data_IF_615173810938
#
_entry.id   IF_615173810938
#
_cell.length_a   1.000
_cell.length_b   1.000
_cell.length_c   1.000
_cell.angle_alpha   90.00
_cell.angle_beta   90.00
_cell.angle_gamma   90.00
#
_symmetry.space_group_name_H-M   'P 1'
#
loop_
_entity.id
_entity.type
_entity.pdbx_description
1 polymer ?
#
# COMPACT_ATOMS: atom_id res chain seq x y z
N UNK A 1 3.26 2.99 -6.80
CA UNK A 1 3.27 2.59 -7.87
C UNK A 1 1.98 3.06 -9.07
N UNK A 2 2.18 3.73 -10.10
CA UNK A 2 1.74 4.53 -11.18
C UNK A 2 1.33 3.95 -12.13
N UNK A 3 -0.04 3.54 -12.34
CA UNK A 3 -0.57 2.85 -13.38
C UNK A 3 0.15 1.73 -13.85
N UNK A 4 0.45 1.33 -12.67
CA UNK A 4 1.28 -0.54 -12.94
C UNK A 4 0.26 -1.88 -12.72
N UNK A 5 0.60 -2.85 -13.41
CA UNK A 5 -0.51 -3.97 -13.12
C UNK A 5 0.39 -5.57 -13.15
N UNK A 6 -0.10 -6.47 -11.98
CA UNK A 6 0.38 -7.52 -11.89
C UNK A 6 1.85 -7.92 -10.88
N UNK A 7 1.75 -6.77 -10.59
CA UNK A 7 2.74 -6.74 -9.36
C UNK A 7 2.84 -7.53 -7.84
N UNK A 8 3.59 -8.09 -7.54
CA UNK A 8 3.71 -8.57 -6.01
C UNK A 8 4.57 -7.62 -5.48
N UNK A 9 4.27 -6.83 -3.92
CA UNK A 9 4.64 -6.24 -2.99
C UNK A 9 4.77 -6.95 -2.07
N UNK A 10 5.70 -7.57 -1.53
CA UNK A 10 5.39 -8.43 -0.22
C UNK A 10 6.44 -8.82 0.57
N UNK A 11 6.64 -9.05 1.99
CA UNK A 11 8.00 -8.85 3.14
C UNK A 11 8.81 -7.64 2.78
N UNK A 12 8.26 -6.13 2.67
CA UNK A 12 8.95 -5.53 2.32
C UNK A 12 9.09 -4.73 4.14
N UNK A 13 9.64 -4.00 4.77
CA UNK A 13 10.23 -3.37 5.89
C UNK A 13 9.92 -1.72 5.26
N UNK A 14 9.24 -0.77 6.02
CA UNK A 14 9.20 0.32 5.24
C UNK A 14 9.01 1.30 6.34
N UNK A 15 10.18 2.17 6.62
CA UNK A 15 9.71 3.12 7.74
C UNK A 15 10.30 4.40 7.75
N UNK A 16 9.79 5.29 8.37
CA UNK A 16 9.71 6.88 8.20
C UNK A 16 9.65 7.57 6.75
N UNK A 17 8.48 7.15 5.81
CA UNK A 17 8.44 7.95 5.01
C UNK A 17 8.17 9.57 4.85
N UNK A 18 8.79 10.25 3.92
CA UNK A 18 7.89 11.42 4.22
C UNK A 18 7.10 12.07 3.86
N UNK A 19 6.05 11.43 3.09
CA UNK A 19 4.54 11.26 2.67
C UNK A 19 3.98 10.00 2.86
N UNK A 20 3.80 8.53 2.05
CA UNK A 20 3.29 7.36 2.44
C UNK A 20 4.19 6.50 2.33
N UNK A 21 3.66 5.41 2.79
CA UNK A 21 4.99 4.34 2.73
C UNK A 21 4.91 3.55 1.36
N UNK A 22 3.84 2.47 1.26
CA UNK A 22 3.37 1.59 0.15
C UNK A 22 1.96 2.37 -0.56
N UNK A 23 2.46 3.04 -1.84
CA UNK A 23 1.58 3.44 -2.73
C UNK A 23 1.00 2.48 -3.42
N UNK A 24 -0.40 2.70 -3.63
CA UNK A 24 -0.71 1.82 -5.16
C UNK A 24 -1.71 3.63 -5.74
N UNK A 25 -1.37 3.55 -6.92
CA UNK A 25 -2.37 4.95 -7.40
C UNK A 25 -2.05 4.74 -8.90
N UNK A 26 -3.38 6.40 -9.29
CA UNK A 26 -2.95 6.57 -11.14
C UNK A 26 -3.56 4.72 -11.54
N UNK A 27 -4.67 4.33 -11.48
CA UNK A 27 -5.01 3.23 -12.11
C UNK A 27 -4.81 1.55 -12.51
N UNK A 28 -3.22 1.66 -11.20
CA UNK A 28 -2.77 0.23 -11.23
C UNK A 28 -3.49 -0.44 -10.92
N UNK A 29 -3.67 -2.20 -11.33
CA UNK A 29 -4.74 -2.68 -11.15
C UNK A 29 -3.87 -4.35 -11.02
N UNK A 30 -4.69 -5.19 -10.32
CA UNK A 30 -4.34 -6.65 -10.46
C UNK A 30 -3.16 -6.50 -9.50
N UNK A 31 -2.70 -5.77 -8.80
CA UNK A 31 -1.38 -5.79 -7.91
C UNK A 31 -1.77 -6.38 -6.10
N UNK A 32 -0.75 -7.14 -5.94
CA UNK A 32 -0.83 -7.30 -4.49
C UNK A 32 0.21 -7.22 -3.53
N UNK A 33 -0.69 -6.55 -2.69
CA UNK A 33 0.44 -5.85 -1.21
C UNK A 33 0.05 -6.65 0.00
N UNK A 34 0.94 -7.64 0.17
CA UNK A 34 0.92 -8.48 1.13
C UNK A 34 1.74 -8.74 2.22
N UNK A 35 1.94 -8.99 3.51
CA UNK A 35 2.96 -9.15 4.51
C UNK A 35 4.09 -8.53 4.18
N UNK A 36 3.73 -7.06 4.35
CA UNK A 36 4.62 -5.38 5.04
C UNK A 36 4.08 -5.38 6.10
N UNK A 37 5.34 -4.61 6.83
CA UNK A 37 5.88 -4.07 8.11
C UNK A 37 5.79 -2.82 7.69
N UNK A 38 4.82 -1.47 7.62
CA UNK A 38 5.20 0.07 7.05
C UNK A 38 4.65 0.66 8.30
N UNK A 39 4.99 1.97 9.10
CA UNK A 39 5.13 2.49 10.04
C UNK A 39 6.12 3.64 9.78
N UNK A 40 5.70 4.90 10.48
CA UNK A 40 6.12 6.04 10.71
C UNK A 40 5.93 7.34 9.92
N UNK A 41 5.27 6.61 9.03
CA UNK A 41 5.03 7.53 7.26
C UNK A 41 4.09 8.88 7.64
N UNK A 42 4.31 10.03 6.91
CA UNK A 42 3.67 11.23 7.43
C UNK A 42 2.89 11.33 6.86
N UNK A 43 2.01 11.32 6.19
CA UNK A 43 0.73 11.03 5.98
C UNK A 43 -0.01 9.52 5.92
N UNK A 44 -0.21 8.22 5.39
CA UNK A 44 -0.43 7.25 5.48
C UNK A 44 0.41 6.09 5.58
N UNK A 45 0.87 5.09 6.10
CA UNK A 45 1.68 3.97 5.77
C UNK A 45 1.28 3.17 4.42
N UNK A 46 -0.05 2.81 4.37
CA UNK A 46 -0.59 2.50 3.27
C UNK A 46 -1.55 2.99 2.46
N UNK A 47 -1.35 3.62 0.81
CA UNK A 47 -2.32 4.09 0.23
C UNK A 47 -2.62 3.93 -0.87
N UNK A 48 -3.63 3.37 -1.08
CA UNK A 48 -4.58 3.36 -2.19
C UNK A 48 -5.76 4.29 -2.94
N UNK A 49 -5.27 5.01 -3.83
CA UNK A 49 -6.38 6.53 -4.57
C UNK A 49 -7.87 5.99 -4.67
N UNK A 50 -7.85 5.16 -4.39
CA UNK A 50 -9.28 4.27 -5.02
C UNK A 50 -9.33 4.26 -6.70
N UNK A 51 -8.28 4.12 -7.52
CA UNK A 51 -8.31 4.27 -8.73
C UNK A 51 -7.27 2.80 -9.17
N UNK A 52 -8.30 2.24 -10.45
CA UNK A 52 -7.84 1.11 -11.09
C UNK A 52 -8.49 -0.12 -9.57
N UNK A 53 -8.14 -1.22 -10.40
CA UNK A 53 -9.33 -2.36 -10.12
C UNK A 53 -8.45 -3.83 -9.74
N UNK A 54 -9.21 -4.62 -9.01
CA UNK A 54 -8.47 -5.90 -8.38
C UNK A 54 -7.15 -6.13 -7.60
N UNK A 55 -6.85 -4.76 -6.97
CA UNK A 55 -5.75 -4.84 -6.18
C UNK A 55 -6.26 -5.27 -4.59
N UNK A 56 -5.31 -5.88 -4.36
CA UNK A 56 -5.30 -6.92 -3.46
C UNK A 56 -4.51 -6.51 -2.18
N UNK A 57 -5.27 -6.07 -1.02
CA UNK A 57 -3.97 -5.87 0.40
C UNK A 57 -4.68 -6.67 1.60
N UNK A 58 -3.23 -7.13 2.21
CA UNK A 58 -3.43 -8.60 3.01
C UNK A 58 -2.69 -8.64 4.06
N UNK A 59 -2.56 -9.47 5.08
CA UNK A 59 -1.56 -9.31 6.20
C UNK A 59 -0.49 -8.18 6.04
N UNK A 60 -0.49 -6.88 6.07
CA UNK A 60 0.08 -5.75 5.79
C UNK A 60 -0.23 -5.14 7.61
N UNK A 61 1.19 -5.07 8.46
CA UNK A 61 1.05 -4.67 9.55
C UNK A 61 1.19 -3.29 9.63
N UNK A 62 0.32 -2.36 9.92
CA UNK A 62 0.69 -0.86 10.07
C UNK A 62 -0.21 -0.19 10.69
N UNK A 63 0.18 1.35 10.86
CA UNK A 63 -0.35 2.48 12.37
C UNK A 63 -1.72 2.92 11.16
N UNK A 64 -1.52 3.26 9.74
CA UNK A 64 -2.25 4.17 9.30
C UNK A 64 -2.58 3.79 8.14
N UNK A 65 -3.74 4.09 7.05
CA UNK A 65 -4.18 3.80 5.67
C UNK A 65 -5.00 4.60 5.47
N UNK A 66 -4.87 4.71 4.15
CA UNK A 66 -5.99 5.43 3.44
C UNK A 66 -6.40 4.54 1.86
N UNK A 67 -7.71 4.13 2.12
CA UNK A 67 -8.89 3.99 2.90
C UNK A 67 -8.25 3.31 4.12
N UNK A 68 -9.23 3.34 4.86
CA UNK A 68 -9.26 2.69 6.16
C UNK A 68 -8.99 1.15 5.87
N UNK A 69 -8.55 0.09 6.09
CA UNK A 69 -8.96 -1.16 5.97
C UNK A 69 -7.82 -2.01 5.07
N UNK A 70 -6.57 -0.73 4.60
CA UNK A 70 -5.55 -1.76 4.09
C UNK A 70 -4.61 -2.52 5.09
N UNK A 71 -4.47 -1.80 6.23
CA UNK A 71 -3.93 -3.29 7.30
C UNK A 71 -4.71 -4.06 8.12
N UNK A 72 -3.90 -5.10 8.65
CA UNK A 72 -4.78 -5.98 9.34
C UNK A 72 -4.40 -5.92 10.69
#
# INVERSE_FOLDING_TARGET
MQGASHNLISRNEVFDSGVDGIVVSGGASNNTVRRNEVSGSGSYDLHWDGSGTGNTWKKNDCDTSSPAGLCD
#
